data_IF_526982733563
#
_entry.id   IF_526982733563
#
_cell.length_a   1.000
_cell.length_b   1.000
_cell.length_c   1.000
_cell.angle_alpha   90.00
_cell.angle_beta   90.00
_cell.angle_gamma   90.00
#
_symmetry.space_group_name_H-M   'P 1'
#
loop_
_entity.id
_entity.type
_entity.pdbx_description
1 polymer ?
#
# COMPACT_ATOMS: atom_id res chain seq x y z
N UNK A 1 33.18 -6.66 -23.36
CA UNK A 1 34.09 -6.58 -22.24
C UNK A 1 34.44 -7.91 -20.98
N UNK A 2 35.76 -7.92 -20.83
CA UNK A 2 35.68 -9.16 -19.74
C UNK A 2 36.08 -8.25 -18.46
N UNK A 3 35.51 -8.75 -17.43
CA UNK A 3 35.39 -8.05 -15.88
C UNK A 3 35.55 -8.95 -14.89
N UNK A 4 36.30 -8.74 -14.14
CA UNK A 4 36.41 -9.37 -12.74
C UNK A 4 35.39 -8.82 -11.57
N UNK A 5 34.47 -9.52 -10.90
CA UNK A 5 33.70 -8.98 -10.30
C UNK A 5 33.68 -9.80 -8.67
N UNK A 6 33.65 -8.98 -7.80
CA UNK A 6 33.40 -9.87 -6.12
C UNK A 6 31.96 -9.67 -6.35
N UNK A 7 31.73 -11.33 -5.49
CA UNK A 7 30.04 -11.57 -5.49
C UNK A 7 29.87 -12.22 -3.84
N UNK A 8 28.69 -11.41 -3.34
CA UNK A 8 28.71 -11.99 -2.12
C UNK A 8 28.18 -13.93 -1.95
N UNK A 9 27.93 -14.48 -1.11
CA UNK A 9 27.63 -15.89 -0.86
C UNK A 9 26.68 -16.11 -1.47
N UNK A 10 25.46 -15.40 -1.29
CA UNK A 10 23.79 -14.96 -1.36
C UNK A 10 23.71 -14.66 -2.73
N UNK A 11 24.50 -14.26 -3.30
CA UNK A 11 24.35 -13.77 -4.82
C UNK A 11 25.00 -14.77 -6.11
N UNK A 12 25.88 -15.32 -4.91
CA UNK A 12 26.42 -16.14 -5.45
C UNK A 12 25.78 -17.80 -5.78
N UNK A 13 24.86 -18.32 -4.89
CA UNK A 13 23.72 -19.26 -4.42
C UNK A 13 22.83 -18.76 -5.48
N UNK A 14 22.27 -17.48 -5.48
CA UNK A 14 20.74 -17.46 -6.40
C UNK A 14 21.15 -17.41 -7.88
N UNK A 15 22.62 -17.05 -8.33
CA UNK A 15 22.35 -17.11 -9.80
C UNK A 15 23.17 -18.64 -10.27
N UNK A 16 23.73 -19.01 -9.07
CA UNK A 16 24.03 -20.47 -9.10
C UNK A 16 22.15 -21.46 -9.15
N UNK A 17 21.38 -20.86 -8.43
CA UNK A 17 20.34 -21.81 -8.58
C UNK A 17 19.34 -21.35 -9.64
N UNK A 18 19.83 -20.33 -9.97
CA UNK A 18 18.98 -19.80 -11.59
C UNK A 18 19.44 -20.45 -13.03
N UNK A 19 20.77 -20.77 -12.87
CA UNK A 19 21.89 -21.38 -14.07
C UNK A 19 21.48 -22.82 -13.80
N UNK A 20 21.13 -23.37 -12.68
CA UNK A 20 20.88 -25.28 -12.48
C UNK A 20 19.20 -25.06 -13.03
N UNK A 21 18.14 -24.64 -12.72
CA UNK A 21 16.68 -24.31 -13.10
C UNK A 21 16.60 -23.72 -14.63
N UNK A 22 17.52 -22.94 -15.26
CA UNK A 22 17.18 -22.15 -16.84
C UNK A 22 18.14 -22.86 -17.52
N UNK A 23 19.15 -23.89 -16.85
CA UNK A 23 20.08 -24.37 -17.74
C UNK A 23 20.91 -23.82 -18.99
N UNK A 24 21.08 -22.73 -18.10
CA UNK A 24 21.85 -21.41 -18.77
C UNK A 24 23.48 -21.57 -18.37
N UNK A 25 24.41 -20.37 -18.95
CA UNK A 25 25.80 -20.80 -18.47
C UNK A 25 26.07 -19.51 -17.79
N UNK A 26 26.32 -19.82 -16.35
CA UNK A 26 26.69 -18.43 -15.56
C UNK A 26 26.80 -17.04 -15.73
N UNK A 27 27.74 -17.22 -17.14
CA UNK A 27 27.88 -15.27 -17.57
C UNK A 27 26.28 -15.11 -18.53
N UNK A 28 25.59 -16.11 -18.93
CA UNK A 28 23.80 -15.50 -19.52
C UNK A 28 23.42 -15.26 -18.50
N UNK A 29 23.07 -15.80 -17.00
CA UNK A 29 22.44 -15.37 -15.93
C UNK A 29 22.56 -14.12 -15.25
N UNK A 30 24.36 -13.95 -15.03
CA UNK A 30 24.43 -13.00 -14.76
C UNK A 30 23.98 -11.46 -15.22
N UNK A 31 24.23 -11.66 -16.58
CA UNK A 31 24.05 -10.80 -17.77
C UNK A 31 22.65 -10.13 -17.94
N UNK A 32 21.56 -11.34 -17.87
CA UNK A 32 20.39 -11.38 -18.00
C UNK A 32 19.94 -10.86 -16.51
N UNK A 33 20.13 -10.51 -15.49
CA UNK A 33 20.43 -10.35 -13.76
C UNK A 33 20.44 -8.74 -14.09
N UNK A 34 21.76 -8.85 -14.44
CA UNK A 34 22.05 -6.97 -14.69
C UNK A 34 21.66 -5.97 -15.38
N UNK A 35 21.14 -6.31 -16.82
CA UNK A 35 20.36 -6.23 -17.91
C UNK A 35 18.85 -5.54 -17.00
N UNK A 36 18.06 -7.13 -16.29
CA UNK A 36 16.64 -6.28 -15.78
C UNK A 36 16.94 -5.43 -14.59
N UNK A 37 17.82 -5.91 -14.12
CA UNK A 37 18.17 -4.73 -12.76
C UNK A 37 18.95 -3.07 -13.02
N UNK A 38 19.47 -3.50 -13.93
CA UNK A 38 19.35 -1.77 -15.21
C UNK A 38 18.72 -1.19 -15.98
N UNK A 39 17.71 -1.85 -16.20
CA UNK A 39 16.46 -1.69 -17.37
C UNK A 39 15.64 -1.20 -16.61
N UNK A 40 15.09 -1.69 -15.52
CA UNK A 40 13.96 -1.30 -14.69
C UNK A 40 14.41 0.27 -14.13
N UNK A 41 13.62 0.97 -14.68
CA UNK A 41 13.30 2.37 -14.27
C UNK A 41 12.42 2.19 -13.04
N UNK A 42 12.79 2.56 -11.82
CA UNK A 42 12.46 2.77 -10.28
C UNK A 42 10.83 3.00 -10.57
N UNK A 43 9.89 2.10 -10.21
CA UNK A 43 8.82 2.08 -10.89
C UNK A 43 8.46 3.31 -9.24
N UNK A 44 7.42 4.13 -10.03
CA UNK A 44 7.09 5.91 -9.38
C UNK A 44 6.25 5.13 -8.42
N UNK A 45 6.28 5.04 -6.60
CA UNK A 45 4.87 4.45 -6.40
C UNK A 45 3.77 5.18 -6.86
N UNK A 46 2.87 4.89 -6.84
CA UNK A 46 1.74 5.28 -7.27
C UNK A 46 0.96 5.78 -5.88
N UNK A 47 1.20 7.28 -6.10
CA UNK A 47 0.40 8.15 -4.81
C UNK A 47 -0.66 7.57 -4.95
N UNK A 48 -1.32 7.13 -3.32
CA UNK A 48 -2.62 6.61 -3.11
C UNK A 48 -3.65 7.80 -3.47
N UNK A 49 -4.38 7.96 -4.29
CA UNK A 49 -5.93 9.20 -3.93
C UNK A 49 -7.11 8.45 -3.17
N UNK A 50 -7.58 9.04 -2.27
CA UNK A 50 -8.74 8.59 -1.89
C UNK A 50 -9.89 9.54 -2.72
N UNK A 51 -10.76 8.74 -3.60
CA UNK A 51 -11.81 9.34 -3.92
C UNK A 51 -12.96 9.65 -2.91
N UNK A 52 -13.04 11.42 -2.71
CA UNK A 52 -13.91 11.73 -1.56
C UNK A 52 -15.10 11.67 -2.39
N UNK A 53 -16.56 11.67 -1.56
CA UNK A 53 -17.91 11.69 -2.00
C UNK A 53 -18.44 12.74 -1.46
N UNK A 54 -19.51 13.17 -2.11
CA UNK A 54 -20.07 14.20 -1.54
C UNK A 54 -21.57 13.69 -0.24
N UNK A 55 -20.96 13.86 0.65
CA UNK A 55 -21.87 13.37 2.44
C UNK A 55 -22.89 14.64 2.24
N UNK A 56 -23.97 14.88 3.29
CA UNK A 56 -24.95 15.62 3.26
C UNK A 56 -24.49 15.42 5.03
N UNK A 57 -23.66 14.64 5.86
CA UNK A 57 -23.47 14.36 7.11
C UNK A 57 -22.34 15.82 7.49
N UNK A 58 -22.71 16.36 8.02
CA UNK A 58 -22.04 17.49 9.07
C UNK A 58 -21.04 16.85 9.93
N UNK A 59 -19.85 17.44 9.93
CA UNK A 59 -18.80 17.42 10.87
C UNK A 59 -19.66 17.27 12.42
N UNK A 60 -19.03 16.47 13.14
CA UNK A 60 -18.97 16.15 14.11
C UNK A 60 -20.33 15.28 14.76
N UNK A 61 -21.34 14.71 13.04
CA UNK A 61 -22.24 13.63 13.47
C UNK A 61 -21.41 12.29 13.44
N UNK A 62 -22.08 11.56 14.33
CA UNK A 62 -21.87 10.14 14.58
C UNK A 62 -22.96 9.08 13.79
N UNK A 63 -22.79 9.08 12.44
CA UNK A 63 -24.26 8.38 11.43
C UNK A 63 -24.20 6.95 12.42
N UNK A 64 -23.09 6.33 13.12
CA UNK A 64 -23.74 5.38 13.88
C UNK A 64 -24.71 5.36 14.83
N UNK A 65 -24.52 6.13 15.62
CA UNK A 65 -25.15 6.48 17.02
C UNK A 65 -26.21 7.71 16.63
N UNK A 66 -26.96 7.95 15.67
CA UNK A 66 -27.99 8.72 15.62
C UNK A 66 -29.10 8.44 16.59
N UNK A 67 -29.27 7.46 17.64
CA UNK A 67 -30.14 7.07 18.18
C UNK A 67 -30.40 8.11 19.19
N UNK A 68 -28.91 8.48 19.45
CA UNK A 68 -28.29 9.49 20.55
C UNK A 68 -28.77 10.77 20.63
N UNK A 69 -28.81 11.45 19.00
CA UNK A 69 -29.06 12.63 18.94
C UNK A 69 -31.40 12.54 18.91
N UNK A 70 -31.65 11.28 18.98
CA UNK A 70 -33.35 11.94 19.25
C UNK A 70 -33.44 11.55 20.50
N UNK A 71 -32.72 10.54 21.36
CA UNK A 71 -32.74 11.26 22.97
C UNK A 71 -32.49 11.99 23.00
N UNK A 72 -31.23 12.94 22.79
CA UNK A 72 -30.97 14.46 23.05
C UNK A 72 -32.48 15.23 22.74
N UNK A 73 -32.73 15.09 21.78
CA UNK A 73 -34.23 15.91 21.62
C UNK A 73 -35.06 15.78 22.30
N UNK A 74 -35.52 14.30 22.53
CA UNK A 74 -36.61 14.47 23.59
C UNK A 74 -36.31 14.71 24.81
N UNK A 75 -35.15 14.59 25.68
CA UNK A 75 -34.79 15.67 26.86
C UNK A 75 -35.16 16.84 26.39
N UNK A 76 -34.55 17.41 25.50
CA UNK A 76 -35.18 18.75 25.44
C UNK A 76 -36.23 19.71 25.35
N UNK A 77 -37.38 18.25 24.33
CA UNK A 77 -38.98 18.70 24.62
C UNK A 77 -39.35 18.69 26.12
N UNK A 78 -38.65 17.87 26.73
CA UNK A 78 -39.08 16.82 28.34
C UNK A 78 -39.16 18.21 29.03
N UNK A 79 -37.77 18.92 29.55
CA UNK A 79 -37.50 20.24 30.05
C UNK A 79 -37.75 21.63 29.59
N UNK A 80 -38.51 21.21 28.34
CA UNK A 80 -39.24 22.24 27.47
C UNK A 80 -40.82 22.76 28.42
N UNK A 81 -41.58 21.17 28.06
CA UNK A 81 -42.90 21.45 29.07
C UNK A 81 -42.75 21.21 30.39
N UNK A 82 -42.33 21.11 31.16
CA UNK A 82 -42.32 20.96 32.61
C UNK A 82 -42.51 22.72 33.46
N UNK A 83 -42.94 23.45 32.62
CA UNK A 83 -42.52 24.55 33.69
C UNK A 83 -44.59 25.66 33.26
N UNK A 84 -45.34 24.50 33.96
CA UNK A 84 -46.59 25.22 33.89
C UNK A 84 -47.39 24.91 35.37
#
# INVERSE_FOLDING_TARGET
MRTTVTLDDDLARLLSDRQHRERKTFKQVLNEALRAGLTVAPAEPETYRHRTHRSGVRPGFDITALNRLADELEDEETTAGGSA
#
